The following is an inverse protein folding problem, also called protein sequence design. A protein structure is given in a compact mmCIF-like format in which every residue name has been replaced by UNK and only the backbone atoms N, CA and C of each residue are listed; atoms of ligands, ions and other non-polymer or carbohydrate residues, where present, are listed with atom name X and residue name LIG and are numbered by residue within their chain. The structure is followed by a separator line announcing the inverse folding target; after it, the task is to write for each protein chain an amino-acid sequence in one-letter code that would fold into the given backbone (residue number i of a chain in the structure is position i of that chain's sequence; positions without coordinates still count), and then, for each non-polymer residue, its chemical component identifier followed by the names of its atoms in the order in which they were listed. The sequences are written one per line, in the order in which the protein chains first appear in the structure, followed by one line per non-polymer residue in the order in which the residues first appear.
data_IF_357455031222
#
_entry.id   IF_357455031222
#
_cell.length_a   1.000
_cell.length_b   1.000
_cell.length_c   1.000
_cell.angle_alpha   90.00
_cell.angle_beta   90.00
_cell.angle_gamma   90.00
#
_symmetry.space_group_name_H-M   'P 1'
#
loop_
_entity.id
_entity.type
_entity.pdbx_description
1 polymer ?
#
# COMPACT_ATOMS: atom_id res chain seq x y z
N UNK A 1 6.86 1.90 -23.94
CA UNK A 1 7.42 1.03 -22.59
C UNK A 1 7.15 -0.35 -23.09
N UNK A 2 8.03 -1.77 -22.99
CA UNK A 2 7.92 -2.79 -23.05
C UNK A 2 6.88 -3.00 -22.02
N UNK A 3 6.04 -4.07 -22.07
CA UNK A 3 4.81 -4.99 -20.93
C UNK A 3 5.87 -5.12 -20.08
N UNK A 4 6.95 -6.17 -20.66
CA UNK A 4 8.21 -6.55 -19.00
C UNK A 4 8.14 -4.99 -18.53
N UNK A 5 9.12 -4.50 -19.12
CA UNK A 5 9.32 -3.10 -18.15
C UNK A 5 8.60 -2.82 -17.05
N UNK A 6 7.40 -2.47 -17.71
CA UNK A 6 5.86 -1.71 -17.00
C UNK A 6 6.38 -3.11 -15.55
N UNK A 7 5.74 -4.05 -16.00
CA UNK A 7 6.25 -5.46 -14.86
C UNK A 7 6.69 -5.60 -13.87
N UNK A 8 8.04 -5.26 -14.60
CA UNK A 8 9.69 -5.43 -13.48
C UNK A 8 9.40 -4.55 -12.37
N UNK A 9 8.93 -2.37 -12.88
CA UNK A 9 9.09 -2.14 -11.95
C UNK A 9 7.44 -2.15 -11.16
N UNK A 10 6.68 -2.51 -11.43
CA UNK A 10 5.57 -2.78 -10.85
C UNK A 10 5.77 -3.80 -9.64
N UNK A 11 6.56 -5.10 -9.98
CA UNK A 11 6.86 -6.26 -9.31
C UNK A 11 7.48 -5.07 -7.86
N UNK A 12 8.74 -4.45 -8.36
CA UNK A 12 9.35 -4.13 -7.27
C UNK A 12 8.78 -3.64 -6.21
N UNK A 13 7.87 -2.83 -6.93
CA UNK A 13 7.32 -1.40 -6.06
C UNK A 13 6.17 -2.20 -4.69
N UNK A 14 5.67 -3.46 -5.57
CA UNK A 14 5.11 -3.94 -4.98
C UNK A 14 5.11 -4.83 -3.67
N UNK A 15 6.44 -5.15 -4.09
CA UNK A 15 7.45 -6.22 -3.09
C UNK A 15 7.67 -4.99 -1.89
N UNK A 16 8.54 -3.74 -2.16
CA UNK A 16 8.36 -2.63 -1.37
C UNK A 16 7.67 -1.93 -0.23
N UNK A 17 6.43 -2.33 -0.75
CA UNK A 17 4.96 -2.19 -0.13
C UNK A 17 4.64 -3.10 0.93
N UNK A 18 4.81 -4.40 0.13
CA UNK A 18 4.98 -5.70 1.29
C UNK A 18 5.34 -5.89 2.64
N UNK A 19 7.16 -5.24 2.11
CA UNK A 19 8.06 -5.19 3.30
C UNK A 19 7.71 -4.46 4.24
N UNK A 20 7.32 -3.16 3.82
CA UNK A 20 7.11 -1.98 4.51
C UNK A 20 5.43 -2.26 5.50
N UNK A 21 4.51 -3.58 5.05
CA UNK A 21 3.19 -4.00 4.91
C UNK A 21 3.85 -5.08 6.22
N UNK A 22 5.02 -5.55 6.18
CA UNK A 22 5.26 -6.57 7.18
C UNK A 22 5.76 -5.95 8.69
N UNK A 23 6.40 -5.20 8.38
CA UNK A 23 7.44 -3.72 9.77
C UNK A 23 6.06 -3.35 10.48
N UNK A 24 4.51 -3.41 10.44
CA UNK A 24 3.92 -2.79 11.00
C UNK A 24 3.74 -3.65 12.03
N UNK A 25 3.99 -3.13 13.29
CA UNK A 25 3.54 -4.00 14.76
C UNK A 25 2.50 -3.67 15.51
N UNK A 26 1.59 -4.13 15.36
CA UNK A 26 0.24 -3.60 15.90
C UNK A 26 0.46 -3.92 17.48
N UNK A 27 1.78 -4.15 18.10
CA UNK A 27 2.37 -4.34 19.69
C UNK A 27 2.36 -2.70 20.13
N UNK A 28 2.12 -2.05 20.69
CA UNK A 28 1.87 -1.11 21.25
C UNK A 28 1.88 -0.69 22.78
N UNK A 29 3.17 -0.67 23.38
CA UNK A 29 3.02 -0.78 24.74
C UNK A 29 3.67 0.51 25.26
N UNK A 30 4.03 1.64 24.06
CA UNK A 30 4.46 2.74 25.12
C UNK A 30 4.18 3.68 23.87
N UNK A 31 4.29 5.14 24.48
CA UNK A 31 4.38 6.42 23.69
C UNK A 31 5.52 6.13 21.99
N UNK A 32 6.48 5.65 22.53
CA UNK A 32 7.82 4.86 21.31
C UNK A 32 6.85 4.17 20.07
N UNK A 33 6.81 2.90 20.99
CA UNK A 33 6.19 2.06 19.79
C UNK A 33 4.93 3.02 19.54
N UNK A 34 4.22 3.78 19.59
CA UNK A 34 3.12 4.68 19.17
C UNK A 34 3.83 5.04 17.41
N UNK A 35 4.64 6.03 18.38
CA UNK A 35 5.25 6.99 17.26
C UNK A 35 6.29 6.27 16.48
N UNK A 36 6.93 5.15 16.36
CA UNK A 36 7.17 4.18 15.61
C UNK A 36 6.39 3.83 14.83
N UNK A 37 5.50 2.91 14.85
CA UNK A 37 4.35 2.79 14.71
C UNK A 37 3.77 3.69 13.28
N UNK A 38 3.63 4.94 13.54
CA UNK A 38 3.12 5.86 12.78
C UNK A 38 4.37 6.31 12.29
N UNK A 39 5.12 6.22 12.22
CA UNK A 39 6.18 6.40 11.25
C UNK A 39 6.22 5.01 10.04
N UNK A 40 6.58 3.99 10.65
CA UNK A 40 6.22 3.01 9.49
C UNK A 40 4.84 2.98 8.73
N UNK A 41 3.89 3.27 9.46
CA UNK A 41 2.70 3.50 8.61
C UNK A 41 2.48 4.59 7.76
N UNK A 42 3.28 5.97 7.75
CA UNK A 42 3.60 6.93 6.97
C UNK A 42 4.19 6.37 5.44
N UNK A 43 5.36 5.76 6.03
CA UNK A 43 6.53 4.40 5.16
C UNK A 43 5.38 3.95 4.12
N UNK A 44 4.02 3.11 4.58
CA UNK A 44 3.75 2.14 4.21
C UNK A 44 2.82 3.05 3.11
N UNK A 45 2.32 4.35 3.84
CA UNK A 45 1.07 4.61 2.68
C UNK A 45 2.21 5.22 1.75
N UNK A 46 3.19 6.37 1.96
CA UNK A 46 3.65 6.56 0.78
C UNK A 46 4.60 5.19 0.02
N UNK A 47 4.42 3.95 0.23
CA UNK A 47 5.05 3.18 -0.66
C UNK A 47 3.87 2.78 -1.45
N UNK A 48 2.62 2.81 -1.15
CA UNK A 48 1.00 2.33 -1.67
C UNK A 48 0.73 3.49 -2.71
N UNK A 49 1.37 4.51 -2.14
CA UNK A 49 1.09 5.82 -3.02
C UNK A 49 1.74 5.79 -4.54
N UNK A 50 3.30 5.45 -3.98
CA UNK A 50 4.30 4.84 -5.30
C UNK A 50 3.57 4.33 -6.35
N UNK A 51 3.10 3.04 -5.72
CA UNK A 51 2.99 2.06 -6.16
C UNK A 51 1.96 1.92 -7.31
N UNK A 52 0.88 2.96 -6.77
CA UNK A 52 0.15 3.45 -7.49
C UNK A 52 -0.10 4.34 -8.56
N UNK A 53 0.81 5.50 -8.63
CA UNK A 53 1.31 6.39 -9.51
C UNK A 53 2.33 5.77 -10.74
N UNK A 54 2.79 4.63 -10.07
CA UNK A 54 4.11 4.01 -11.58
C UNK A 54 2.77 3.19 -12.38
N UNK A 55 1.74 2.70 -11.77
CA UNK A 55 0.73 1.79 -12.89
C UNK A 55 0.29 3.07 -13.77
N UNK A 56 0.12 2.83 -15.00
CA UNK A 56 -0.59 3.33 -16.09
C UNK A 56 -2.18 3.41 -16.24
N UNK A 57 -2.52 4.60 -16.59
CA UNK A 57 -3.70 5.34 -15.74
C UNK A 57 -4.91 4.02 -16.37
N UNK A 58 -4.79 3.74 -17.28
CA UNK A 58 -5.87 2.86 -18.50
C UNK A 58 -5.97 1.78 -17.89
N UNK A 59 -4.42 0.87 -16.76
CA UNK A 59 -5.21 -0.19 -16.31
C UNK A 59 -5.72 -0.13 -15.03
N UNK A 60 -5.83 1.43 -14.62
CA UNK A 60 -7.02 1.30 -13.04
C UNK A 60 -8.09 2.10 -13.75
N UNK A 61 -7.88 2.54 -14.79
CA UNK A 61 -9.21 3.37 -14.94
C UNK A 61 -9.82 4.81 -14.69
N UNK A 62 -11.10 4.48 -14.08
CA UNK A 62 -11.95 5.46 -13.35
C UNK A 62 -11.60 5.13 -11.77
N UNK A 63 -11.06 4.06 -11.29
CA UNK A 63 -10.75 4.03 -10.16
C UNK A 63 -9.05 4.76 -9.30
N UNK A 64 -8.57 4.70 -10.46
CA UNK A 64 -7.23 5.33 -10.38
C UNK A 64 -7.42 6.42 -9.16
N UNK A 65 -8.36 7.70 -9.61
CA UNK A 65 -8.75 8.86 -8.87
C UNK A 65 -9.56 8.84 -7.43
N UNK A 66 -9.93 7.80 -7.38
CA UNK A 66 -10.97 7.00 -6.16
C UNK A 66 -9.87 6.73 -5.57
N UNK A 67 -8.87 5.92 -6.11
CA UNK A 67 -7.68 5.08 -4.70
C UNK A 67 -6.78 6.27 -4.58
N UNK A 68 -5.95 6.75 -5.12
CA UNK A 68 -5.16 8.12 -5.07
C UNK A 68 -5.47 8.95 -4.43
N UNK A 69 -7.22 9.06 -4.12
CA UNK A 69 -7.64 10.27 -2.95
C UNK A 69 -7.84 9.54 -2.07
N UNK A 70 -8.00 8.45 -1.79
CA UNK A 70 -8.18 7.34 -0.17
C UNK A 70 -7.10 7.10 -0.09
N UNK A 71 -5.80 7.07 -0.60
CA UNK A 71 -4.48 7.11 0.22
C UNK A 71 -3.78 8.14 0.45
N UNK A 72 -3.86 8.79 -0.27
CA UNK A 72 -3.36 10.08 -0.05
C UNK A 72 -3.75 11.22 1.37
N UNK A 73 -5.14 11.02 1.31
CA UNK A 73 -6.00 11.14 2.57
C UNK A 73 -5.71 10.90 3.82
N UNK A 74 -4.72 9.66 4.09
CA UNK A 74 -4.04 8.96 4.89
C UNK A 74 -2.83 9.65 5.46
N UNK A 75 -1.96 10.39 4.81
CA UNK A 75 -0.98 10.86 5.30
C UNK A 75 -1.45 11.82 6.72
N UNK A 76 -2.29 12.96 6.27
CA UNK A 76 -3.19 14.04 7.21
C UNK A 76 -3.36 12.92 8.12
N UNK A 77 -4.28 12.21 8.32
CA UNK A 77 -4.87 11.59 9.45
C UNK A 77 -3.84 10.90 10.22
N UNK A 78 -3.24 10.07 9.72
CA UNK A 78 -1.60 9.13 10.27
C UNK A 78 -1.03 10.26 11.22
N UNK A 79 -0.83 11.63 10.72
CA UNK A 79 -0.25 12.75 11.51
C UNK A 79 -0.75 13.05 12.26
N UNK A 80 -2.57 13.03 12.46
CA UNK A 80 -3.16 13.83 13.56
C UNK A 80 -3.41 12.60 14.54
N UNK A 81 -3.12 11.10 14.29
CA UNK A 81 -3.37 10.39 15.09
C UNK A 81 -2.99 10.51 16.25
N UNK A 82 -4.19 10.53 17.49
CA UNK A 82 -3.96 10.43 18.81
C UNK A 82 -3.70 8.96 19.40
N UNK A 83 -3.66 8.17 19.04
CA UNK A 83 -4.22 6.68 19.49
C UNK A 83 -3.90 5.63 18.43
N UNK A 84 -3.76 4.42 19.03
CA UNK A 84 -3.53 3.35 18.37
C UNK A 84 -4.37 2.92 17.72
N UNK A 85 -5.62 2.71 17.65
CA UNK A 85 -7.06 2.39 17.31
C UNK A 85 -6.99 3.27 16.03
N UNK A 86 -6.62 4.54 16.19
CA UNK A 86 -6.72 5.14 14.70
C UNK A 86 -5.82 4.66 14.33
N UNK A 87 -4.60 4.55 14.43
CA UNK A 87 -3.46 4.06 13.24
C UNK A 87 -3.81 3.01 12.63
N UNK A 88 -3.98 1.82 13.52
CA UNK A 88 -4.74 0.38 12.88
C UNK A 88 -5.34 0.24 11.90
N UNK A 89 -6.51 1.45 12.33
CA UNK A 89 -7.80 1.86 11.56
C UNK A 89 -7.29 2.00 9.90
N UNK A 90 -6.29 3.07 10.17
CA UNK A 90 -5.84 3.76 9.08
C UNK A 90 -5.12 2.83 8.23
N UNK A 91 -3.75 1.76 8.66
CA UNK A 91 -3.75 1.01 8.29
C UNK A 91 -4.42 -0.17 7.30
N UNK A 92 -5.35 -0.66 8.15
CA UNK A 92 -6.35 -1.34 7.43
C UNK A 92 -6.79 -1.25 6.18
N UNK A 93 -7.02 0.74 6.09
CA UNK A 93 -7.46 1.72 4.81
C UNK A 93 -6.52 1.08 3.81
N UNK A 94 -5.02 1.12 4.12
CA UNK A 94 -4.52 1.06 3.54
C UNK A 94 -3.98 0.26 2.82
N UNK A 95 -4.21 -1.03 3.78
CA UNK A 95 -4.39 -2.20 2.80
C UNK A 95 -5.36 -2.98 1.82
N UNK A 96 -6.82 -2.12 2.40
CA UNK A 96 -7.94 -2.07 1.57
C UNK A 96 -7.25 -1.68 -0.31
N UNK A 97 -6.87 -0.25 0.11
CA UNK A 97 -6.39 0.19 -1.31
C UNK A 97 -5.15 -0.69 -2.12
N UNK A 98 -4.25 -1.21 -1.21
CA UNK A 98 -3.50 -1.65 -2.02
C UNK A 98 -4.05 -3.38 -2.06
N UNK A 99 -4.80 -3.77 -1.54
CA UNK A 99 -5.96 -5.04 -1.96
C UNK A 99 -5.93 -5.03 -3.54
N UNK A 100 -7.17 -3.42 -3.78
CA UNK A 100 -8.00 -3.04 -4.69
C UNK A 100 -6.91 -2.89 -6.13
N UNK A 101 -5.45 -2.75 -5.52
CA UNK A 101 -4.50 -2.31 -6.16
C UNK A 101 -4.01 -3.68 -7.25
N UNK A 102 -3.64 -4.38 -6.18
CA UNK A 102 -3.45 -5.99 -6.72
C UNK A 102 -4.41 -6.43 -7.40
N UNK A 103 -5.74 -6.42 -7.77
CA UNK A 103 -6.47 -6.81 -7.93
C UNK A 103 -7.02 -6.34 -9.70
N UNK A 104 -6.45 -4.83 -9.59
CA UNK A 104 -6.50 -4.55 -10.93
C UNK A 104 -5.27 -4.72 -11.19
N UNK A 105 -3.59 -4.67 -11.38
CA UNK A 105 -3.11 -5.31 -11.66
C UNK A 105 -3.41 -6.93 -12.16
N UNK A 106 -3.72 -7.84 -11.37
CA UNK A 106 -4.00 -9.26 -11.88
C UNK A 106 -4.97 -9.39 -12.98
N UNK A 107 -6.24 -8.27 -12.69
CA UNK A 107 -7.45 -7.92 -13.95
C UNK A 107 -6.40 -7.81 -15.54
N UNK A 108 -5.40 -7.04 -15.10
CA UNK A 108 -4.91 -6.20 -16.43
C UNK A 108 -3.80 -7.14 -16.81
N UNK A 109 -3.93 -8.36 -16.35
CA UNK A 109 -2.41 -9.32 -16.36
C UNK A 109 -0.63 -8.74 -16.31
N UNK A 110 -0.88 -8.04 -15.46
CA UNK A 110 0.32 -7.21 -15.54
C UNK A 110 1.41 -8.44 -14.58
N UNK A 111 0.21 -8.35 -13.31
CA UNK A 111 0.90 -9.55 -12.52
C UNK A 111 0.20 -11.08 -12.31
N UNK A 112 1.06 -12.55 -12.56
CA UNK A 112 0.63 -13.50 -12.14
C UNK A 112 -0.09 -14.20 -10.88
N UNK A 113 -0.71 -15.01 -10.51
CA UNK A 113 -1.11 -15.48 -9.24
C UNK A 113 0.01 -16.04 -8.32
N UNK A 114 1.26 -16.68 -8.92
CA UNK A 114 2.33 -16.70 -8.01
C UNK A 114 2.87 -15.44 -7.28
N UNK A 115 2.66 -14.20 -8.26
CA UNK A 115 3.80 -13.36 -6.82
C UNK A 115 2.21 -12.36 -6.35
N UNK A 116 1.01 -12.46 -6.41
CA UNK A 116 0.17 -12.27 -5.54
C UNK A 116 0.01 -12.97 -4.26
N UNK A 117 0.03 -14.52 -4.51
CA UNK A 117 0.02 -15.54 -3.58
C UNK A 117 1.10 -15.30 -2.66
N UNK A 118 2.30 -15.02 -2.90
CA UNK A 118 3.91 -14.90 -1.90
C UNK A 118 3.89 -13.22 -1.40
N UNK A 119 2.47 -12.13 -1.14
CA UNK A 119 2.76 -11.59 -0.67
C UNK A 119 1.69 -11.44 0.51
N UNK A 120 0.37 -12.06 0.11
CA UNK A 120 -0.48 -12.81 1.09
C UNK A 120 0.17 -13.55 2.15
N UNK A 121 1.04 -14.05 1.73
CA UNK A 121 0.87 -15.78 2.97
C UNK A 121 2.41 -15.89 3.37
N UNK A 122 2.80 -14.44 4.66
CA UNK A 122 3.69 -14.68 5.30
C UNK A 122 3.29 -13.63 6.87
#
# INVERSE_FOLDING_TARGET
MSSAYVQSVVEERLLAAAKLRSGLSANVFSAYDFRQLQTNLLSYVGAVKALLITIPRDVLGDSFNLLYRRVSGLEPLILRATDTTQLLKYSDTADEVLVDIINALFKAGIITEPSASSLVGR
#
